data_IF_135577819840
#
_entry.id   IF_135577819840
#
_cell.length_a   1.000
_cell.length_b   1.000
_cell.length_c   1.000
_cell.angle_alpha   90.00
_cell.angle_beta   90.00
_cell.angle_gamma   90.00
#
_symmetry.space_group_name_H-M   'P 1'
#
loop_
_entity.id
_entity.type
_entity.pdbx_description
1 polymer ?
#
# COMPACT_ATOMS: atom_id res chain seq x y z
N UNK A 1 13.45 22.00 12.62
CA UNK A 1 13.13 20.74 12.44
C UNK A 1 14.31 19.63 13.26
N UNK A 2 13.77 18.87 13.96
CA UNK A 2 13.78 17.81 14.91
C UNK A 2 15.07 16.73 14.30
N UNK A 3 16.36 16.92 15.18
CA UNK A 3 17.33 16.03 15.21
C UNK A 3 17.33 14.72 14.88
N UNK A 4 16.43 14.53 15.65
CA UNK A 4 15.44 12.65 15.87
C UNK A 4 14.65 12.51 14.57
N UNK A 5 13.91 13.25 14.00
CA UNK A 5 13.02 12.93 12.83
C UNK A 5 14.47 13.13 12.14
N UNK A 6 15.54 13.49 11.20
CA UNK A 6 16.65 13.25 10.71
C UNK A 6 17.14 11.84 10.08
N UNK A 7 17.87 11.66 12.00
CA UNK A 7 17.83 10.48 12.53
C UNK A 7 17.32 9.51 11.93
N UNK A 8 15.85 9.44 12.40
CA UNK A 8 14.97 8.79 12.03
C UNK A 8 14.84 8.08 9.96
N UNK A 9 15.07 9.18 9.36
CA UNK A 9 14.75 9.36 8.15
C UNK A 9 16.32 8.76 7.48
N UNK A 10 17.25 9.32 7.99
CA UNK A 10 18.16 8.26 7.74
C UNK A 10 18.84 6.87 8.31
N UNK A 11 18.06 6.30 9.33
CA UNK A 11 18.62 5.49 10.01
C UNK A 11 17.91 3.84 9.55
N UNK A 12 16.36 4.04 9.70
CA UNK A 12 15.31 3.68 9.51
C UNK A 12 15.04 2.94 8.10
N UNK A 13 15.13 3.10 7.19
CA UNK A 13 15.40 2.51 5.74
C UNK A 13 16.33 1.05 5.83
N UNK A 14 17.31 1.51 6.62
CA UNK A 14 19.22 0.61 6.50
C UNK A 14 18.76 -0.08 7.74
N UNK A 15 18.25 -0.26 9.18
CA UNK A 15 17.97 -0.96 10.20
C UNK A 15 16.50 -1.64 10.04
N UNK A 16 16.07 -1.28 8.63
CA UNK A 16 14.49 -2.07 9.02
C UNK A 16 14.14 -1.62 7.33
N UNK A 17 14.64 -2.63 6.47
CA UNK A 17 14.72 -1.92 4.75
C UNK A 17 12.37 -2.71 4.64
N UNK A 18 12.14 -1.91 4.12
CA UNK A 18 11.26 -2.62 3.56
C UNK A 18 11.20 -3.85 2.23
N UNK A 19 10.44 -4.40 2.32
CA UNK A 19 10.08 -5.36 1.15
C UNK A 19 8.36 -4.95 0.18
N UNK A 20 8.76 -5.30 -1.15
CA UNK A 20 8.06 -5.16 -1.55
C UNK A 20 7.79 -6.90 -2.03
N UNK A 21 6.63 -7.40 -1.81
CA UNK A 21 5.65 -8.59 -2.33
C UNK A 21 4.68 -8.50 -3.48
N UNK A 22 5.14 -9.43 -4.64
CA UNK A 22 4.04 -9.28 -5.48
C UNK A 22 3.32 -10.65 -5.05
N UNK A 23 1.86 -10.29 -4.40
CA UNK A 23 0.87 -11.33 -3.98
C UNK A 23 0.62 -12.32 -4.68
N UNK A 24 0.59 -11.97 -6.10
CA UNK A 24 -0.45 -12.92 -7.33
C UNK A 24 0.89 -13.92 -7.37
N UNK A 25 2.19 -13.94 -7.45
CA UNK A 25 3.42 -14.65 -7.51
C UNK A 25 3.60 -15.12 -6.43
N UNK A 26 3.29 -15.11 -5.22
CA UNK A 26 3.38 -16.03 -4.08
C UNK A 26 1.83 -17.11 -4.09
N UNK A 27 0.92 -16.18 -4.12
CA UNK A 27 -0.29 -17.41 -3.75
C UNK A 27 -0.46 -18.16 -4.73
N UNK A 28 0.28 -18.15 -6.10
CA UNK A 28 0.59 -19.23 -6.73
C UNK A 28 1.21 -20.53 -6.08
N UNK A 29 1.56 -20.53 -5.00
CA UNK A 29 2.69 -21.35 -4.30
C UNK A 29 2.39 -21.72 -2.97
N UNK A 30 1.38 -21.03 -2.42
CA UNK A 30 0.67 -21.26 -1.00
C UNK A 30 -0.66 -21.06 -0.81
N UNK A 31 -1.58 -21.35 -0.20
CA UNK A 31 -3.00 -21.63 0.24
C UNK A 31 -3.15 -20.44 1.34
N UNK A 32 -2.76 -19.41 0.91
CA UNK A 32 -3.51 -18.02 1.85
C UNK A 32 -4.26 -17.32 1.61
N UNK A 33 -5.17 -17.24 2.58
CA UNK A 33 -6.64 -16.93 2.60
C UNK A 33 -6.74 -15.26 2.25
N UNK A 34 -6.32 -14.83 0.68
CA UNK A 34 -6.78 -13.69 0.26
C UNK A 34 -7.75 -13.62 -1.04
N UNK A 35 -8.64 -12.78 -0.97
CA UNK A 35 -9.75 -13.15 -1.64
C UNK A 35 -9.04 -13.59 -3.31
N UNK A 36 -10.06 -14.31 -3.97
CA UNK A 36 -9.50 -14.72 -5.31
C UNK A 36 -10.01 -13.79 -6.68
N UNK A 37 -11.22 -13.41 -6.03
CA UNK A 37 -11.80 -12.47 -7.15
C UNK A 37 -11.06 -11.02 -7.43
N UNK A 38 -10.05 -11.04 -6.77
CA UNK A 38 -8.88 -9.51 -7.10
C UNK A 38 -8.00 -10.12 -7.96
N UNK A 39 -7.28 -11.58 -8.18
CA UNK A 39 -6.18 -11.67 -8.95
C UNK A 39 -6.01 -11.33 -10.31
N UNK A 40 -6.96 -11.04 -11.16
CA UNK A 40 -6.98 -10.27 -12.39
C UNK A 40 -5.97 -8.57 -11.90
N UNK A 41 -5.69 -7.88 -10.98
CA UNK A 41 -5.33 -6.93 -10.61
C UNK A 41 -3.82 -6.93 -10.03
N UNK A 42 -2.89 -6.67 -10.43
CA UNK A 42 -1.54 -7.00 -9.76
C UNK A 42 -1.46 -5.93 -8.11
N UNK A 43 -1.39 -7.23 -7.20
CA UNK A 43 -1.39 -6.56 -6.27
C UNK A 43 -0.15 -7.02 -5.34
N UNK A 44 0.30 -5.76 -4.93
CA UNK A 44 1.87 -6.21 -3.93
C UNK A 44 1.37 -5.27 -2.18
N UNK A 45 2.06 -6.27 -1.45
CA UNK A 45 1.99 -5.72 0.15
C UNK A 45 3.83 -5.27 0.21
N UNK A 46 3.79 -4.12 0.40
CA UNK A 46 4.84 -3.64 1.10
C UNK A 46 4.80 -3.79 2.91
N UNK A 47 5.75 -4.29 3.11
CA UNK A 47 5.81 -4.92 4.33
C UNK A 47 7.44 -4.04 5.36
N UNK A 48 7.28 -4.27 6.66
CA UNK A 48 8.40 -3.96 7.63
C UNK A 48 8.50 -5.40 7.98
N UNK A 49 9.49 -6.09 7.74
CA UNK A 49 10.04 -7.53 8.30
C UNK A 49 9.70 -7.57 10.05
N UNK A 50 10.20 -6.65 10.17
CA UNK A 50 10.87 -5.93 11.73
C UNK A 50 8.96 -5.68 12.43
N UNK A 51 8.81 -6.27 13.28
CA UNK A 51 7.31 -5.55 13.76
C UNK A 51 7.61 -5.28 15.39
N UNK A 52 8.30 -4.68 15.23
CA UNK A 52 9.03 -3.79 16.66
C UNK A 52 8.94 -2.09 16.34
N UNK A 53 8.69 -1.32 14.65
CA UNK A 53 8.54 -0.29 15.49
C UNK A 53 7.52 0.42 14.27
N UNK A 54 6.21 0.57 14.83
CA UNK A 54 5.02 1.15 14.72
C UNK A 54 5.06 2.62 13.69
N UNK A 55 6.26 3.41 13.63
CA UNK A 55 6.42 4.45 12.95
C UNK A 55 6.74 4.75 11.73
N UNK A 56 7.27 3.50 10.99
CA UNK A 56 8.40 2.99 9.93
C UNK A 56 7.61 3.17 8.94
N UNK A 57 6.04 3.35 8.48
CA UNK A 57 5.17 3.48 6.95
C UNK A 57 5.52 4.56 6.41
N UNK A 58 5.42 5.60 7.21
CA UNK A 58 5.47 6.90 6.77
C UNK A 58 6.73 7.35 6.23
N UNK A 59 7.82 6.59 6.35
CA UNK A 59 9.36 6.76 6.24
C UNK A 59 10.01 6.03 4.81
N UNK A 60 8.86 5.50 4.56
CA UNK A 60 8.83 4.69 2.81
C UNK A 60 8.25 5.39 2.07
N UNK A 61 7.84 6.93 1.89
CA UNK A 61 7.95 7.70 0.69
C UNK A 61 9.06 7.34 -0.05
N UNK A 62 10.48 7.48 -0.26
CA UNK A 62 11.73 7.10 -1.49
C UNK A 62 10.96 5.41 -1.51
N UNK A 63 10.77 4.41 -1.36
CA UNK A 63 10.37 3.33 -1.73
C UNK A 63 8.99 3.32 -2.16
N UNK A 64 8.13 3.48 -2.27
CA UNK A 64 6.62 3.99 -2.40
C UNK A 64 6.98 4.42 -3.78
N UNK A 65 7.82 5.57 -4.39
CA UNK A 65 8.32 6.39 -5.17
C UNK A 65 9.51 5.28 -5.96
N UNK A 66 10.10 4.82 -5.49
CA UNK A 66 10.95 3.53 -5.97
C UNK A 66 10.22 2.35 -7.03
N UNK A 67 9.08 2.08 -6.04
CA UNK A 67 8.29 1.39 -6.74
C UNK A 67 7.05 1.78 -7.79
N UNK A 68 6.87 2.71 -7.87
CA UNK A 68 5.95 3.34 -8.39
C UNK A 68 6.74 3.69 -10.10
N UNK A 69 8.49 4.16 -9.88
CA UNK A 69 9.25 4.44 -10.88
C UNK A 69 9.26 3.26 -11.71
N UNK A 70 9.64 2.27 -10.90
CA UNK A 70 9.86 0.93 -11.55
C UNK A 70 8.77 0.26 -12.19
N UNK A 71 7.32 0.39 -11.75
CA UNK A 71 6.46 -0.04 -12.54
C UNK A 71 5.69 0.71 -13.47
N UNK A 72 6.30 2.03 -14.05
CA UNK A 72 5.48 2.66 -14.67
C UNK A 72 4.03 3.69 -14.33
N UNK A 73 3.37 3.28 -13.03
CA UNK A 73 2.40 3.81 -12.95
C UNK A 73 2.50 4.46 -11.93
N UNK A 74 1.25 4.81 -11.81
CA UNK A 74 0.48 5.85 -10.35
C UNK A 74 0.01 4.35 -9.75
N UNK A 75 -0.52 5.45 -7.88
CA UNK A 75 -0.27 3.62 -7.74
C UNK A 75 -1.85 3.97 -6.27
N UNK A 76 -2.73 2.91 -6.45
CA UNK A 76 -3.47 2.85 -5.02
C UNK A 76 -2.93 2.06 -4.04
N UNK A 77 -3.49 2.81 -3.09
CA UNK A 77 -2.59 2.44 -1.98
C UNK A 77 -3.98 2.07 -0.59
N UNK A 78 -3.94 1.38 0.03
CA UNK A 78 -4.58 0.33 1.71
C UNK A 78 -3.45 0.52 2.54
N UNK A 79 -3.61 1.15 3.48
CA UNK A 79 -3.35 1.03 4.80
C UNK A 79 -4.41 0.08 5.72
N UNK A 80 -3.31 -1.46 5.32
CA UNK A 80 -4.23 -2.25 6.18
C UNK A 80 -3.91 -2.33 7.52
N UNK A 81 -2.82 -2.45 7.72
CA UNK A 81 -1.98 -2.20 9.54
C UNK A 81 -0.93 -1.49 9.55
N UNK A 82 -0.11 -1.49 10.56
CA UNK A 82 0.75 -0.75 11.24
C UNK A 82 2.18 -1.42 10.54
N UNK A 83 1.99 -2.36 9.93
CA UNK A 83 3.25 -3.19 8.88
C UNK A 83 3.20 -3.52 7.84
N UNK A 84 1.95 -3.27 6.78
CA UNK A 84 1.31 -4.25 6.10
C UNK A 84 0.92 -2.93 5.27
N UNK A 85 1.58 -2.27 4.04
CA UNK A 85 0.51 -1.31 2.87
C UNK A 85 0.31 -2.18 1.38
N UNK A 86 -1.19 -2.18 1.05
CA UNK A 86 -1.15 -3.19 -0.35
C UNK A 86 -1.07 -1.65 -1.08
N UNK A 87 -0.10 -2.41 -2.15
CA UNK A 87 -0.06 -1.40 -3.66
C UNK A 87 -0.87 -2.05 -4.63
N UNK A 88 -1.64 -1.15 -5.48
CA UNK A 88 -2.09 -1.57 -6.64
C UNK A 88 -2.01 -0.94 -7.61
N UNK A 89 -0.90 -1.00 -8.90
CA UNK A 89 -0.69 0.06 -9.76
C UNK A 89 -2.05 0.40 -10.56
N UNK A 90 -2.05 1.38 -10.87
CA UNK A 90 -3.22 1.88 -11.89
C UNK A 90 -2.83 1.57 -13.54
N UNK A 91 -2.96 0.23 -13.50
CA UNK A 91 -2.95 0.01 -15.07
C UNK A 91 -4.28 -0.39 -15.24
N UNK A 92 -5.42 -0.25 -14.76
CA UNK A 92 -6.90 -0.55 -15.26
C UNK A 92 -7.43 0.48 -14.87
N UNK A 93 -8.76 0.99 -15.41
CA UNK A 93 -9.73 1.47 -14.76
C UNK A 93 -10.52 1.24 -13.78
N UNK A 94 -10.52 0.85 -12.81
CA UNK A 94 -11.14 0.52 -11.61
C UNK A 94 -12.26 1.69 -10.79
N UNK A 95 -13.53 1.22 -10.80
CA UNK A 95 -14.20 2.45 -10.14
C UNK A 95 -13.97 2.29 -8.91
N UNK A 96 -13.88 3.40 -8.28
CA UNK A 96 -13.48 4.10 -6.76
C UNK A 96 -14.64 3.23 -6.02
N UNK A 97 -15.99 2.85 -6.12
CA UNK A 97 -16.87 2.11 -5.25
C UNK A 97 -16.09 0.84 -5.05
N UNK A 98 -15.57 0.02 -5.91
CA UNK A 98 -14.79 -1.06 -6.17
C UNK A 98 -13.65 -1.10 -5.14
N UNK A 99 -12.83 0.28 -5.86
CA UNK A 99 -11.79 0.39 -4.63
C UNK A 99 -11.97 0.33 -2.97
N UNK A 100 -12.89 1.01 -2.67
CA UNK A 100 -13.37 0.90 -1.19
C UNK A 100 -13.74 -0.61 -1.25
N UNK A 101 -14.34 -1.34 -1.82
CA UNK A 101 -15.33 -2.53 -1.65
C UNK A 101 -14.32 -3.57 -1.17
N UNK A 102 -13.01 -3.28 -2.15
CA UNK A 102 -11.64 -3.90 -1.75
C UNK A 102 -11.04 -4.33 -0.56
N UNK A 103 -10.88 -2.96 -0.17
CA UNK A 103 -10.17 -2.73 0.63
C UNK A 103 -10.68 -3.40 2.20
N UNK A 104 -12.11 -3.09 2.29
CA UNK A 104 -12.72 -2.97 3.65
C UNK A 104 -13.08 -4.92 2.99
N UNK A 105 -13.15 -5.70 1.96
CA UNK A 105 -13.16 -6.92 2.28
C UNK A 105 -11.92 -7.62 2.74
N UNK A 106 -10.72 -7.02 1.89
CA UNK A 106 -9.53 -7.52 2.60
C UNK A 106 -8.69 -7.59 4.14
N UNK A 107 -9.20 -5.49 4.46
CA UNK A 107 -9.18 -5.95 6.28
C UNK A 107 -9.79 -6.93 6.94
N UNK A 108 -10.99 -7.24 6.59
CA UNK A 108 -11.92 -8.04 7.08
C UNK A 108 -11.62 -9.78 7.04
N UNK A 109 -11.36 -9.92 6.05
CA UNK A 109 -10.48 -11.32 5.92
C UNK A 109 -9.18 -11.57 5.74
N UNK A 110 -7.57 -11.04 5.77
CA UNK A 110 -6.68 -10.57 5.64
C UNK A 110 -6.28 -10.27 7.33
N UNK A 111 -6.43 -9.40 7.81
CA UNK A 111 -6.00 -8.73 9.11
C UNK A 111 -7.11 -8.70 10.23
N UNK A 112 -6.52 -9.20 11.38
CA UNK A 112 -7.10 -8.98 12.65
C UNK A 112 -8.16 -8.13 12.85
N UNK A 113 -9.25 -7.88 13.20
CA UNK A 113 -10.10 -6.78 13.63
C UNK A 113 -9.01 -5.45 14.26
N UNK A 114 -8.62 -5.96 15.59
CA UNK A 114 -7.31 -5.27 16.25
C UNK A 114 -6.39 -4.56 15.64
N UNK A 115 -6.38 -5.01 14.37
CA UNK A 115 -4.81 -4.50 13.79
C UNK A 115 -5.29 -4.18 12.45
N UNK A 116 -6.53 -4.06 12.31
CA UNK A 116 -7.41 -2.96 10.83
C UNK A 116 -6.81 -1.27 11.12
N UNK A 117 -5.92 -0.55 10.32
CA UNK A 117 -6.07 0.74 10.73
C UNK A 117 -6.89 1.62 9.65
N UNK A 118 -7.77 1.27 8.50
CA UNK A 118 -8.20 1.88 7.99
C UNK A 118 -9.00 1.20 6.72
N UNK A 119 -10.48 1.52 6.55
CA UNK A 119 -10.83 1.12 5.52
C UNK A 119 -10.51 2.53 4.11
N UNK A 120 -9.84 3.48 3.95
CA UNK A 120 -9.01 4.83 3.05
C UNK A 120 -8.89 4.20 2.19
N UNK A 121 -8.52 4.52 1.08
CA UNK A 121 -8.40 4.27 -0.19
C UNK A 121 -7.18 5.69 -0.34
N UNK A 122 -5.98 5.55 -0.84
CA UNK A 122 -5.30 6.83 -1.24
C UNK A 122 -4.90 5.98 -2.78
N UNK A 123 -4.18 7.43 -3.18
CA UNK A 123 -3.85 7.67 -4.71
C UNK A 123 -2.53 8.08 -4.52
N UNK A 124 -1.42 7.66 -4.96
CA UNK A 124 0.06 8.48 -5.30
C UNK A 124 -0.07 8.48 -6.93
N UNK A 125 0.10 10.09 -6.82
CA UNK A 125 0.71 10.08 -8.20
C UNK A 125 2.30 10.37 -8.34
N UNK A 126 2.48 9.56 -8.98
CA UNK A 126 4.16 9.13 -9.79
C UNK A 126 4.79 10.61 -10.00
N UNK A 127 4.11 10.92 -10.92
CA UNK A 127 4.25 12.54 -11.71
C UNK A 127 4.57 13.58 -10.65
N UNK A 128 3.63 13.86 -9.54
CA UNK A 128 3.37 14.55 -8.50
C UNK A 128 4.24 14.32 -6.88
N UNK A 129 4.56 13.05 -7.30
CA UNK A 129 5.22 12.36 -5.71
C UNK A 129 4.58 13.09 -4.30
N UNK A 130 3.04 12.50 -4.96
CA UNK A 130 1.81 13.03 -3.89
C UNK A 130 0.70 11.76 -3.59
N UNK A 131 0.75 11.83 -2.28
CA UNK A 131 -0.49 10.83 -1.85
C UNK A 131 -1.41 11.91 -1.82
N UNK A 132 -2.93 11.61 -2.04
CA UNK A 132 -4.17 12.18 -2.16
C UNK A 132 -5.04 11.11 -1.67
N UNK A 133 -5.59 11.34 -0.57
CA UNK A 133 -6.79 10.55 0.02
C UNK A 133 -8.23 10.95 -0.71
N UNK A 134 -8.18 9.37 -1.27
CA UNK A 134 -10.32 9.20 -2.01
C UNK A 134 -10.87 9.37 -0.72
N UNK A 135 -11.79 9.86 -1.22
CA UNK A 135 -13.53 10.16 -1.02
C UNK A 135 -13.88 9.40 -1.63
N UNK A 136 -14.75 8.56 -1.01
CA UNK A 136 -16.35 8.09 -1.50
C UNK A 136 -17.30 8.49 -2.41
N UNK A 137 -17.41 8.37 -3.74
CA UNK A 137 -18.19 9.20 -4.99
C UNK A 137 -16.89 10.43 -5.40
N UNK A 138 -16.00 10.55 -5.05
CA UNK A 138 -14.99 11.27 -5.77
C UNK A 138 -15.11 11.07 -7.44
N UNK A 139 -15.27 11.33 -8.37
CA UNK A 139 -15.10 11.01 -9.81
C UNK A 139 -14.13 11.22 -10.35
N UNK A 140 -12.99 10.23 -10.65
CA UNK A 140 -11.42 10.50 -11.31
C UNK A 140 -11.63 10.64 -12.81
N UNK A 141 -12.61 11.21 -13.01
CA UNK A 141 -12.26 11.72 -14.75
C UNK A 141 -10.58 12.36 -14.60
N UNK A 142 -9.43 11.38 -15.54
CA UNK A 142 -8.62 11.98 -15.79
C UNK A 142 -8.79 13.44 -16.97
N UNK A 143 -8.47 14.43 -16.11
CA UNK A 143 -8.59 15.66 -17.36
C UNK A 143 -6.58 15.61 -17.98
#
# INVERSE_FOLDING_TARGET
MNELLLAAIKNTPRLFPCKIIDINNMLRKVNYPFPKEYFYLPIYVMTNEQETNEASILLYESALKGFADTKESDMYIFPACIHEVILIPVTLPVEPSELFSMVRNINRICVPEKDILSDSVYYYSREKDKLLLLKDGDSYKSE
#
